data_IF_460648726062
#
_entry.id   IF_460648726062
#
_cell.length_a   1.000
_cell.length_b   1.000
_cell.length_c   1.000
_cell.angle_alpha   90.00
_cell.angle_beta   90.00
_cell.angle_gamma   90.00
#
_symmetry.space_group_name_H-M   'P 1'
#
loop_
_entity.id
_entity.type
_entity.pdbx_description
1 polymer ?
#
# COMPACT_ATOMS: atom_id res chain seq x y z
N UNK A 1 -14.92 10.24 4.56
CA UNK A 1 -14.82 9.37 4.90
C UNK A 1 -14.35 8.93 6.58
N UNK A 2 -15.05 8.17 6.95
CA UNK A 2 -15.08 7.90 8.19
C UNK A 2 -13.49 7.56 9.03
N UNK A 3 -12.94 8.13 9.67
CA UNK A 3 -11.66 7.72 10.07
C UNK A 3 -11.31 6.59 10.61
N UNK A 4 -11.71 5.37 10.64
CA UNK A 4 -11.83 3.89 11.01
C UNK A 4 -11.74 3.30 9.90
N UNK A 5 -11.61 4.02 8.49
CA UNK A 5 -11.73 3.35 7.42
C UNK A 5 -10.28 3.79 6.95
N UNK A 6 -9.86 4.81 7.10
CA UNK A 6 -8.39 5.53 7.10
C UNK A 6 -7.32 4.71 7.66
N UNK A 7 -7.80 4.58 9.21
CA UNK A 7 -6.37 4.51 9.56
C UNK A 7 -6.70 2.59 9.64
N UNK A 8 -7.78 1.82 9.22
CA UNK A 8 -7.42 0.70 8.82
C UNK A 8 -6.81 -0.03 7.81
N UNK A 9 -7.11 0.99 6.80
CA UNK A 9 -5.94 1.13 5.29
C UNK A 9 -4.67 0.83 5.57
N UNK A 10 -4.46 2.05 6.80
CA UNK A 10 -2.98 2.77 7.25
C UNK A 10 -1.79 1.23 7.94
N UNK A 11 -3.22 0.66 8.58
CA UNK A 11 -3.00 -0.75 9.22
C UNK A 11 -2.36 -1.34 8.17
N UNK A 12 -3.17 -1.67 7.49
CA UNK A 12 -3.50 -2.75 6.48
C UNK A 12 -1.89 -3.05 5.43
N UNK A 13 -1.90 -1.79 4.90
CA UNK A 13 -0.38 -1.34 4.12
C UNK A 13 0.44 -1.45 4.84
N UNK A 14 0.46 -0.72 6.58
CA UNK A 14 1.75 -0.95 6.89
C UNK A 14 1.93 -2.92 7.49
N UNK A 15 1.34 -3.60 7.81
CA UNK A 15 1.42 -5.08 7.99
C UNK A 15 1.91 -5.38 6.40
N UNK A 16 1.25 -4.88 5.30
CA UNK A 16 1.74 -5.38 3.98
C UNK A 16 3.21 -5.08 3.72
N UNK A 17 4.08 -4.33 4.48
CA UNK A 17 5.24 -3.70 4.34
C UNK A 17 5.26 -2.71 3.16
N UNK A 18 3.97 -2.17 2.73
CA UNK A 18 4.07 -1.18 1.79
C UNK A 18 3.99 0.60 1.99
N UNK A 19 4.10 0.48 3.23
CA UNK A 19 4.54 1.62 3.97
C UNK A 19 4.86 1.83 5.05
N UNK A 20 5.59 3.07 5.47
CA UNK A 20 6.04 2.61 7.13
C UNK A 20 5.72 4.17 7.70
N UNK A 21 5.26 3.91 8.77
CA UNK A 21 5.26 5.28 9.94
C UNK A 21 6.53 5.76 10.40
N UNK A 22 6.39 7.10 9.92
CA UNK A 22 7.60 7.90 10.42
C UNK A 22 7.45 8.88 11.94
N UNK A 23 8.24 9.29 12.44
CA UNK A 23 7.61 10.59 13.75
C UNK A 23 7.99 11.52 12.80
N UNK A 24 7.07 12.44 13.24
CA UNK A 24 6.90 13.83 13.13
C UNK A 24 8.33 14.47 13.32
N UNK A 25 9.21 15.15 13.40
CA UNK A 25 9.58 15.93 13.90
C UNK A 25 8.87 17.26 14.14
N UNK A 26 8.28 18.02 13.69
CA UNK A 26 7.72 19.03 13.34
C UNK A 26 6.23 18.94 14.87
N UNK A 27 5.83 17.83 14.32
CA UNK A 27 4.59 17.46 15.37
C UNK A 27 4.36 15.95 15.54
N UNK A 28 4.67 16.09 16.73
CA UNK A 28 4.70 14.60 17.05
C UNK A 28 3.57 13.27 17.34
N UNK A 29 2.55 14.29 17.37
CA UNK A 29 1.01 13.86 17.26
C UNK A 29 0.18 13.44 16.00
N UNK A 30 1.18 13.82 14.71
CA UNK A 30 1.06 13.77 13.50
C UNK A 30 1.81 12.94 12.95
N UNK A 31 1.99 11.75 13.04
CA UNK A 31 2.96 10.63 12.43
C UNK A 31 3.05 10.87 11.05
N UNK A 32 4.17 10.49 10.26
CA UNK A 32 3.88 10.99 9.15
C UNK A 32 4.31 9.26 8.15
N UNK A 33 4.01 9.38 6.90
CA UNK A 33 3.23 7.84 6.19
C UNK A 33 4.06 7.85 4.84
N UNK A 34 5.05 7.22 4.73
CA UNK A 34 6.28 7.34 3.66
C UNK A 34 6.10 5.98 3.18
N UNK A 35 5.62 5.65 1.71
CA UNK A 35 5.58 4.52 0.79
C UNK A 35 6.56 3.90 0.40
N UNK A 36 6.87 2.51 0.71
CA UNK A 36 8.01 1.79 0.38
C UNK A 36 7.74 1.82 -1.11
N UNK A 37 8.41 2.21 -1.81
CA UNK A 37 8.64 2.20 -3.18
C UNK A 37 9.12 0.96 -3.97
N UNK A 38 9.74 0.38 -3.31
CA UNK A 38 10.53 -0.82 -3.84
C UNK A 38 9.44 -2.32 -3.94
N UNK A 39 8.69 -2.12 -2.57
CA UNK A 39 7.74 -3.08 -2.02
C UNK A 39 6.94 -2.90 -3.18
N UNK A 40 6.54 -1.49 -3.58
CA UNK A 40 5.41 -1.25 -4.58
C UNK A 40 5.50 -2.05 -5.59
N UNK A 41 6.50 -1.74 -6.42
CA UNK A 41 6.84 -2.45 -7.91
C UNK A 41 7.34 -4.09 -7.53
N UNK A 42 7.79 -4.47 -6.51
CA UNK A 42 7.71 -5.91 -6.01
C UNK A 42 6.61 -6.36 -6.19
N UNK A 43 5.70 -5.44 -5.81
CA UNK A 43 4.11 -6.07 -5.87
C UNK A 43 3.21 -6.33 -6.81
N UNK A 44 3.18 -4.94 -7.56
CA UNK A 44 2.97 -4.36 -8.77
C UNK A 44 3.33 -5.82 -9.99
N UNK A 45 4.70 -6.26 -9.91
CA UNK A 45 5.28 -7.27 -10.45
C UNK A 45 4.47 -8.58 -10.53
N UNK A 46 4.52 -8.91 -9.25
CA UNK A 46 3.89 -10.07 -8.73
C UNK A 46 2.39 -10.39 -9.51
N UNK A 47 1.19 -8.71 -9.52
CA UNK A 47 0.17 -8.96 -9.82
C UNK A 47 0.27 -8.94 -11.27
N UNK A 48 1.21 -8.55 -11.53
CA UNK A 48 0.91 -8.73 -13.15
C UNK A 48 1.57 -9.99 -13.73
N UNK A 49 2.50 -11.02 -13.16
CA UNK A 49 2.82 -12.31 -13.33
C UNK A 49 1.50 -13.10 -12.95
N UNK A 50 0.40 -13.01 -12.09
CA UNK A 50 -0.26 -13.98 -11.45
C UNK A 50 -1.33 -13.46 -12.83
N UNK A 51 -1.10 -12.36 -13.15
CA UNK A 51 -2.67 -11.92 -14.04
C UNK A 51 -2.20 -12.50 -15.30
N UNK A 52 -0.85 -12.86 -16.09
CA UNK A 52 -0.48 -13.37 -17.23
C UNK A 52 -0.54 -14.77 -17.12
N UNK A 53 -0.26 -15.59 -15.90
CA UNK A 53 -0.36 -16.97 -15.22
C UNK A 53 -1.88 -17.41 -15.27
N UNK A 54 -2.68 -16.35 -15.45
CA UNK A 54 -4.31 -16.71 -14.84
C UNK A 54 -4.93 -16.72 -16.02
N UNK A 55 -4.33 -16.14 -17.13
CA UNK A 55 -5.05 -16.38 -18.58
C UNK A 55 -6.48 -15.13 -18.13
N UNK A 56 -6.26 -14.65 -17.12
CA UNK A 56 -7.60 -13.97 -17.09
C UNK A 56 -7.71 -12.57 -18.10
N UNK A 57 -8.02 -12.32 -18.89
CA UNK A 57 -8.69 -11.13 -19.74
C UNK A 57 -9.25 -10.70 -18.40
N UNK A 58 -8.43 -9.45 -18.28
CA UNK A 58 -9.30 -8.01 -17.63
C UNK A 58 -9.47 -7.26 -18.82
N UNK A 59 -10.64 -6.95 -19.92
CA UNK A 59 -10.84 -6.54 -20.99
C UNK A 59 -11.68 -5.32 -19.86
N UNK A 60 -10.67 -4.32 -19.49
CA UNK A 60 -10.81 -3.26 -19.28
C UNK A 60 -12.56 -2.79 -19.65
N UNK A 61 -13.42 -2.63 -19.36
CA UNK A 61 -15.14 -2.28 -19.72
C UNK A 61 -14.45 -0.62 -19.06
#
# INVERSE_FOLDING_TARGET
MPLRTVTFALKKLMKLRLLRKVPNLLDIRRPLYHIDRGRLMELEHKIEMIRIQSGIHLRAI
#
